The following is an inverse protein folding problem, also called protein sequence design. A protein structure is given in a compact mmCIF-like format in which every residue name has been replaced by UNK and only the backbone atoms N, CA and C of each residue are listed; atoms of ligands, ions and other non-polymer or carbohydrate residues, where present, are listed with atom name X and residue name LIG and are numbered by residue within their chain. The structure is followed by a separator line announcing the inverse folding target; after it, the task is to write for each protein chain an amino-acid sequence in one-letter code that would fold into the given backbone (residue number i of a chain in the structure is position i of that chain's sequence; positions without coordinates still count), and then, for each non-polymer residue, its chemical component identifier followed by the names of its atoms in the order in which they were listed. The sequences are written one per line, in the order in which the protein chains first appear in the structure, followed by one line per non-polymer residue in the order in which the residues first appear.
data_IF_018687697895
#
_entry.id   IF_018687697895
#
_cell.length_a   1.000
_cell.length_b   1.000
_cell.length_c   1.000
_cell.angle_alpha   90.00
_cell.angle_beta   90.00
_cell.angle_gamma   90.00
#
_symmetry.space_group_name_H-M   'P 1'
#
loop_
_entity.id
_entity.type
_entity.pdbx_description
1 polymer ?
#
# COMPACT_ATOMS: atom_id res chain seq x y z
N UNK A 1 -18.49 -0.98 -7.41
CA UNK A 1 -18.92 -1.88 -6.29
C UNK A 1 -18.84 -3.36 -6.49
N UNK A 2 -18.47 -4.20 -5.93
CA UNK A 2 -18.35 -5.57 -6.37
C UNK A 2 -19.50 -6.35 -6.26
N UNK A 3 -20.48 -5.63 -5.42
CA UNK A 3 -21.40 -6.40 -5.28
C UNK A 3 -22.77 -5.37 -5.84
N UNK A 4 -22.84 -4.24 -6.32
CA UNK A 4 -23.71 -3.32 -7.04
C UNK A 4 -24.76 -3.90 -8.18
N UNK A 5 -24.42 -5.11 -8.68
CA UNK A 5 -25.82 -5.56 -9.61
C UNK A 5 -25.60 -7.25 -8.83
N UNK A 6 -25.43 -7.69 -8.16
CA UNK A 6 -25.99 -8.96 -7.18
C UNK A 6 -27.17 -9.02 -7.19
N UNK A 7 -28.15 -9.44 -7.56
CA UNK A 7 -29.75 -9.70 -6.69
C UNK A 7 -29.59 -10.81 -5.55
N UNK A 8 -29.61 -10.67 -4.68
CA UNK A 8 -29.70 -11.38 -3.61
C UNK A 8 -31.28 -12.05 -3.56
N UNK A 9 -31.63 -13.49 -2.91
CA UNK A 9 -32.94 -13.48 -2.76
C UNK A 9 -33.73 -13.31 -1.78
N UNK A 10 -32.96 -11.82 -0.66
CA UNK A 10 -33.31 -11.86 0.33
C UNK A 10 -32.98 -10.21 0.46
N UNK A 11 -33.70 -9.52 1.16
CA UNK A 11 -33.07 -7.84 1.38
C UNK A 11 -31.68 -7.94 2.16
N UNK A 12 -30.32 -7.11 1.82
CA UNK A 12 -29.47 -6.86 2.33
C UNK A 12 -29.07 -5.04 2.65
N UNK A 13 -28.81 -4.68 3.83
CA UNK A 13 -28.40 -3.64 3.90
C UNK A 13 -27.19 -3.36 3.52
N UNK A 14 -27.35 -1.56 2.64
CA UNK A 14 -26.29 -1.69 1.49
C UNK A 14 -26.35 -2.08 0.02
N UNK A 15 -27.05 -2.69 -0.49
CA UNK A 15 -27.59 -2.99 -1.55
C UNK A 15 -29.00 -2.72 -2.03
N UNK A 16 -29.48 -1.48 -3.03
CA UNK A 16 -30.37 -1.29 -2.85
C UNK A 16 -30.98 0.04 -1.92
N UNK A 17 -32.21 0.04 -1.93
CA UNK A 17 -32.64 0.78 -0.60
C UNK A 17 -33.76 -0.75 0.04
N UNK A 18 -33.50 -1.38 -0.17
CA UNK A 18 -33.89 -2.93 0.42
C UNK A 18 -34.26 -3.16 1.88
N UNK A 19 -33.33 -2.33 3.22
CA UNK A 19 -33.21 -2.16 4.31
C UNK A 19 -32.73 -0.51 4.75
N UNK A 20 -33.10 0.10 5.64
CA UNK A 20 -33.21 0.90 6.13
C UNK A 20 -32.33 0.88 7.59
N UNK A 21 -31.79 2.15 8.26
CA UNK A 21 -31.70 3.51 7.25
C UNK A 21 -30.32 2.93 6.54
N UNK A 22 -30.23 3.45 4.91
CA UNK A 22 -29.67 3.58 4.26
C UNK A 22 -28.04 3.50 4.86
N UNK A 23 -26.83 3.42 4.21
CA UNK A 23 -25.47 3.39 4.65
C UNK A 23 -25.05 4.95 4.33
N UNK A 24 -24.53 5.50 5.01
CA UNK A 24 -24.20 7.09 4.51
C UNK A 24 -22.68 7.08 4.24
N UNK A 25 -22.54 7.98 3.81
CA UNK A 25 -21.18 7.99 2.93
C UNK A 25 -19.62 7.84 4.28
N UNK A 26 -20.09 7.61 5.39
CA UNK A 26 -19.53 7.96 6.65
C UNK A 26 -19.28 6.13 7.31
N UNK A 27 -20.40 5.15 6.46
CA UNK A 27 -20.25 3.93 6.78
C UNK A 27 -18.82 3.24 7.00
N UNK A 28 -18.03 3.74 6.30
CA UNK A 28 -16.79 3.30 6.23
C UNK A 28 -15.49 3.93 6.88
N UNK A 29 -14.66 4.04 7.39
CA UNK A 29 -13.47 5.06 7.42
C UNK A 29 -12.76 3.98 7.69
N UNK A 30 -11.43 4.43 6.79
CA UNK A 30 -10.18 4.01 6.28
C UNK A 30 -8.82 4.93 6.55
N UNK A 31 -7.70 4.91 6.91
CA UNK A 31 -7.03 6.23 7.20
C UNK A 31 -6.19 5.50 6.57
N UNK A 32 -5.23 6.02 6.07
CA UNK A 32 -3.87 5.68 5.16
C UNK A 32 -3.10 5.11 6.30
N UNK A 33 -2.38 3.66 5.59
CA UNK A 33 -1.90 2.86 6.66
C UNK A 33 -1.02 3.01 7.37
N UNK A 34 -0.23 2.69 8.43
CA UNK A 34 0.94 3.03 9.40
C UNK A 34 1.68 1.60 8.59
N UNK A 35 3.00 2.35 8.39
CA UNK A 35 4.06 2.08 7.28
C UNK A 35 5.15 1.71 8.41
N UNK A 36 5.10 0.03 8.15
CA UNK A 36 6.26 -0.29 9.65
C UNK A 36 7.75 -0.51 7.85
N UNK A 37 9.12 -1.04 8.39
CA UNK A 37 9.68 -1.91 7.55
C UNK A 37 9.37 -3.20 6.91
N UNK A 38 8.43 -3.86 7.11
CA UNK A 38 7.96 -4.76 7.04
C UNK A 38 6.56 -5.13 6.28
N UNK A 39 5.31 -4.26 6.58
CA UNK A 39 4.42 -4.42 6.48
C UNK A 39 3.28 -2.98 5.94
N UNK A 40 2.12 -3.22 5.84
CA UNK A 40 1.15 -1.93 5.57
C UNK A 40 0.63 -2.48 6.98
N UNK A 41 -0.33 -1.27 7.99
CA UNK A 41 -0.72 -1.78 8.87
C UNK A 41 -2.15 -0.85 9.00
N UNK A 42 -3.42 -1.00 8.43
CA UNK A 42 -4.98 -0.85 8.28
C UNK A 42 -5.21 -0.66 9.04
N UNK A 43 -5.99 0.49 9.60
CA UNK A 43 -7.11 0.32 10.44
C UNK A 43 -8.29 0.75 9.72
N UNK A 44 -9.85 0.01 10.00
CA UNK A 44 -10.71 0.10 9.03
C UNK A 44 -12.18 0.07 10.34
N UNK A 45 -12.80 0.76 10.31
CA UNK A 45 -13.75 1.22 11.21
C UNK A 45 -15.12 1.45 10.42
N UNK A 46 -15.64 0.64 10.79
CA UNK A 46 -17.24 0.18 10.08
C UNK A 46 -18.24 0.70 11.20
N UNK A 47 -19.45 1.48 10.29
CA UNK A 47 -20.76 2.36 11.10
C UNK A 47 -21.67 2.02 10.16
N UNK A 48 -22.94 1.51 11.07
CA UNK A 48 -24.50 1.02 10.52
C UNK A 48 -25.39 1.42 11.75
N UNK A 49 -26.34 1.76 11.50
CA UNK A 49 -27.46 1.81 12.42
C UNK A 49 -28.57 0.94 12.76
N UNK A 50 -28.54 -0.14 11.55
CA UNK A 50 -30.05 -0.93 11.83
C UNK A 50 -29.81 -2.07 12.97
N UNK A 51 -30.63 -1.76 14.14
CA UNK A 51 -30.20 -1.90 15.51
C UNK A 51 -30.86 -3.59 15.04
N UNK A 52 -31.63 -4.49 14.26
CA UNK A 52 -31.98 -5.87 14.30
C UNK A 52 -30.32 -6.55 13.68
N UNK A 53 -29.92 -6.15 13.27
CA UNK A 53 -28.25 -6.48 12.56
C UNK A 53 -27.34 -6.47 13.87
N UNK A 54 -27.21 -5.18 14.22
CA UNK A 54 -26.49 -5.03 15.66
C UNK A 54 -27.41 -5.97 16.65
N UNK A 55 -28.23 -6.35 16.63
CA UNK A 55 -28.47 -7.44 17.69
C UNK A 55 -28.18 -8.56 17.94
N UNK A 56 -28.23 -9.21 16.30
CA UNK A 56 -28.06 -10.14 15.79
C UNK A 56 -26.13 -10.66 15.89
N UNK A 57 -25.31 -9.34 15.95
CA UNK A 57 -23.94 -9.70 16.06
C UNK A 57 -23.64 -9.53 17.60
N UNK A 58 -24.66 -9.39 18.45
CA UNK A 58 -24.39 -8.89 19.49
C UNK A 58 -24.36 -10.76 20.40
N UNK A 59 -25.80 -11.29 19.88
CA UNK A 59 -26.03 -12.52 20.27
C UNK A 59 -25.41 -13.35 19.57
N UNK A 60 -24.10 -13.02 19.00
CA UNK A 60 -22.88 -14.24 18.06
C UNK A 60 -23.54 -14.77 16.88
N UNK A 61 -24.75 -14.17 16.52
CA UNK A 61 -25.79 -14.83 15.22
C UNK A 61 -25.16 -14.81 14.01
N UNK A 62 -24.63 -13.16 14.35
CA UNK A 62 -23.71 -12.40 13.00
C UNK A 62 -22.60 -11.99 13.26
N UNK A 63 -21.69 -11.79 11.87
CA UNK A 63 -20.34 -11.49 12.66
C UNK A 63 -20.05 -10.41 11.48
N UNK A 64 -18.76 -9.36 11.71
CA UNK A 64 -18.20 -8.55 10.90
C UNK A 64 -17.20 -8.93 9.92
N UNK A 65 -16.68 -8.78 8.77
CA UNK A 65 -16.03 -9.37 7.96
C UNK A 65 -15.63 -8.31 6.90
N UNK A 66 -13.99 -8.63 6.64
CA UNK A 66 -13.19 -7.94 5.50
C UNK A 66 -12.59 -8.88 4.81
N UNK A 67 -13.39 -8.78 3.69
CA UNK A 67 -11.87 -9.36 2.89
C UNK A 67 -11.71 -8.45 1.87
N UNK A 68 -9.75 -9.06 1.92
CA UNK A 68 -8.82 -8.25 1.00
C UNK A 68 -8.49 -8.82 0.16
N UNK A 69 -8.43 -8.65 -0.88
CA UNK A 69 -8.15 -9.07 -2.15
C UNK A 69 -6.98 -7.79 -2.44
N UNK A 70 -5.64 -8.53 -3.31
CA UNK A 70 -4.79 -7.55 -4.14
C UNK A 70 -4.89 -8.75 -5.64
N UNK A 71 -5.08 -8.16 -6.91
CA UNK A 71 -5.08 -8.80 -8.14
C UNK A 71 -3.79 -9.22 -8.27
N UNK A 72 -2.67 -8.26 -8.16
CA UNK A 72 -1.48 -8.48 -8.53
C UNK A 72 -0.76 -9.25 -7.83
N UNK A 73 -1.35 -9.87 -6.59
CA UNK A 73 0.08 -10.72 -6.07
C UNK A 73 -1.01 -12.31 -5.89
N UNK A 74 -2.23 -11.83 -6.23
CA UNK A 74 -2.84 -13.27 -5.91
C UNK A 74 -4.07 -13.44 -4.65
N UNK A 75 -2.87 -12.39 -3.51
CA UNK A 75 -4.01 -12.50 -2.41
C UNK A 75 -5.38 -12.18 -2.65
N UNK A 76 -5.82 -13.30 -1.56
CA UNK A 76 -7.13 -13.06 -1.20
C UNK A 76 -7.53 -13.64 0.29
N UNK A 77 -7.73 -12.84 1.22
CA UNK A 77 -7.51 -13.09 2.75
C UNK A 77 -8.90 -12.73 3.05
N UNK A 78 -9.81 -13.03 4.22
CA UNK A 78 -10.82 -12.71 5.10
C UNK A 78 -10.43 -12.71 6.58
N UNK A 79 -10.78 -11.75 7.09
CA UNK A 79 -11.15 -10.99 8.37
C UNK A 79 -11.97 -10.84 8.89
N UNK A 80 -12.35 -11.58 10.31
CA UNK A 80 -13.59 -11.68 10.44
C UNK A 80 -13.45 -10.63 12.44
N UNK A 81 -14.26 -10.24 12.87
CA UNK A 81 -14.72 -9.71 14.00
C UNK A 81 -15.76 -9.69 14.32
N UNK A 82 -16.16 -9.32 15.98
CA UNK A 82 -17.24 -9.46 16.58
C UNK A 82 -17.72 -7.59 16.64
N UNK A 83 -17.03 -6.95 16.53
CA UNK A 83 -16.38 -5.50 16.54
C UNK A 83 -16.54 -5.34 15.43
N UNK A 84 -17.16 -3.65 15.21
CA UNK A 84 -17.11 -2.90 13.70
C UNK A 84 -15.82 -2.59 13.13
N UNK A 85 -14.70 -2.96 13.84
CA UNK A 85 -13.50 -2.68 13.69
C UNK A 85 -12.42 -3.84 13.07
N UNK A 86 -11.39 -3.77 12.69
CA UNK A 86 -10.46 -3.99 11.86
C UNK A 86 -9.37 -3.65 12.06
N UNK A 87 -7.99 -4.39 12.25
CA UNK A 87 -6.61 -3.62 12.72
C UNK A 87 -6.17 -4.96 11.42
N UNK A 88 -5.76 -4.50 10.60
CA UNK A 88 -5.40 -5.71 9.37
C UNK A 88 -3.53 -5.47 9.07
N UNK A 89 -3.00 -6.44 9.52
CA UNK A 89 -1.72 -6.66 9.11
C UNK A 89 -1.44 -7.30 7.71
N UNK A 90 -0.99 -7.03 6.65
CA UNK A 90 0.26 -6.85 5.25
C UNK A 90 0.90 -6.60 5.06
N UNK A 91 2.29 -7.63 5.05
CA UNK A 91 3.29 -7.92 4.78
C UNK A 91 3.25 -6.89 3.16
N UNK A 92 4.92 -6.35 3.28
CA UNK A 92 4.86 -5.76 1.94
C UNK A 92 5.36 -5.94 0.86
N UNK A 93 5.90 -7.77 1.06
CA UNK A 93 6.17 -8.54 -0.22
C UNK A 93 4.65 -9.48 -0.41
N UNK A 94 3.73 -9.74 0.22
CA UNK A 94 2.20 -10.10 -0.24
C UNK A 94 1.28 -8.97 -1.31
N UNK A 95 1.80 -7.68 -1.48
CA UNK A 95 0.69 -7.19 -1.96
C UNK A 95 1.79 -6.13 -2.84
N UNK A 96 1.17 -5.82 -3.84
CA UNK A 96 1.84 -4.76 -4.97
C UNK A 96 0.68 -4.12 -5.68
N UNK A 97 0.39 -3.18 -5.80
CA UNK A 97 -0.82 -1.97 -6.49
C UNK A 97 -1.71 -2.08 -6.07
N UNK A 98 -3.11 -2.18 -6.13
CA UNK A 98 -4.64 -1.76 -5.88
C UNK A 98 -4.64 -2.97 -4.84
N UNK A 99 -5.26 -2.82 -3.52
CA UNK A 99 -5.87 -3.56 -2.38
C UNK A 99 -7.18 -3.45 -2.38
N UNK A 100 -7.81 -4.03 -2.15
CA UNK A 100 -9.40 -3.92 -2.19
C UNK A 100 -10.36 -4.57 -0.72
N UNK A 101 -10.63 -3.97 0.06
CA UNK A 101 -11.02 -4.18 1.46
C UNK A 101 -12.39 -4.12 1.11
N UNK A 102 -13.20 -4.82 0.89
CA UNK A 102 -14.62 -4.96 0.86
C UNK A 102 -14.72 -5.42 2.32
N UNK A 103 -16.18 -4.92 3.30
CA UNK A 103 -16.44 -5.64 4.03
C UNK A 103 -17.90 -5.70 4.06
N UNK A 104 -18.38 -6.49 5.16
CA UNK A 104 -19.78 -6.93 5.24
C UNK A 104 -19.90 -7.13 6.24
N UNK A 105 -21.43 -7.88 6.60
CA UNK A 105 -22.27 -8.20 8.03
C UNK A 105 -22.54 -9.58 7.48
N UNK A 106 -22.36 -10.98 8.05
CA UNK A 106 -22.47 -12.28 7.63
C UNK A 106 -23.17 -12.72 8.75
N UNK A 107 -23.94 -13.74 8.31
CA UNK A 107 -24.50 -15.16 9.47
C UNK A 107 -23.32 -16.05 9.73
N UNK A 108 -22.99 -16.18 11.01
CA UNK A 108 -22.05 -17.03 11.53
C UNK A 108 -23.18 -18.29 12.11
N UNK A 109 -24.01 -18.64 12.18
CA UNK A 109 -24.66 -19.46 12.06
C UNK A 109 -25.89 -19.26 11.58
N UNK A 110 -26.82 -20.79 11.34
CA UNK A 110 -28.12 -20.48 10.34
C UNK A 110 -29.02 -19.88 11.13
N UNK A 111 -29.74 -18.63 10.60
CA UNK A 111 -30.99 -17.38 11.00
C UNK A 111 -32.46 -17.70 10.21
N UNK A 112 -33.40 -18.91 11.21
CA UNK A 112 -34.49 -19.15 10.30
C UNK A 112 -35.16 -17.96 10.87
N UNK A 113 -36.17 -17.81 9.86
CA UNK A 113 -37.05 -16.85 9.57
C UNK A 113 -36.87 -15.47 10.20
N UNK A 114 -35.57 -14.93 9.15
CA UNK A 114 -35.28 -13.81 9.20
C UNK A 114 -35.54 -12.83 8.88
N UNK A 115 -36.13 -11.71 10.03
CA UNK A 115 -36.76 -10.71 9.66
C UNK A 115 -36.43 -9.30 10.27
N UNK A 116 -36.62 -8.13 9.69
CA UNK A 116 -35.86 -7.38 9.87
C UNK A 116 -37.16 -5.85 9.67
N UNK A 117 -37.13 -5.09 10.76
CA UNK A 117 -37.85 -4.50 10.96
C UNK A 117 -38.09 -3.06 10.61
N UNK A 118 -36.91 -2.79 9.81
CA UNK A 118 -36.65 -1.53 8.95
C UNK A 118 -36.55 -2.34 7.72
N UNK A 119 -36.98 -3.17 7.10
CA UNK A 119 -37.20 -3.74 5.55
C UNK A 119 -37.96 -2.81 4.87
N UNK A 120 -37.56 -2.85 3.50
CA UNK A 120 -38.50 -1.82 2.95
C UNK A 120 -39.67 -2.37 2.71
N UNK A 121 -40.80 -1.66 2.13
CA UNK A 121 -42.59 -2.22 2.43
C UNK A 121 -42.89 -3.36 1.21
N UNK A 122 -41.67 -3.51 0.62
CA UNK A 122 -42.04 -4.40 -0.74
C UNK A 122 -41.61 -5.61 0.43
N UNK A 123 -41.12 -5.78 1.74
CA UNK A 123 -40.96 -6.67 2.07
C UNK A 123 -41.82 -7.24 3.47
N UNK A 124 -42.75 -6.18 3.43
CA UNK A 124 -43.39 -6.40 5.11
C UNK A 124 -44.01 -7.97 4.86
N UNK A 125 -44.25 -8.49 6.05
CA UNK A 125 -44.63 -9.72 6.33
C UNK A 125 -43.85 -11.05 5.36
N UNK A 126 -42.85 -10.83 4.72
CA UNK A 126 -41.87 -11.78 4.51
C UNK A 126 -40.67 -12.20 5.74
N UNK A 127 -40.29 -13.31 5.80
CA UNK A 127 -39.27 -14.07 6.26
C UNK A 127 -38.29 -14.61 5.60
N UNK A 128 -37.19 -14.97 5.86
CA UNK A 128 -35.96 -15.65 5.35
C UNK A 128 -35.10 -16.51 5.72
N UNK A 129 -34.83 -17.44 5.48
CA UNK A 129 -33.74 -18.42 6.13
C UNK A 129 -32.56 -17.80 5.28
N UNK A 130 -31.96 -17.79 6.77
CA UNK A 130 -30.59 -17.46 6.42
C UNK A 130 -29.10 -18.39 6.61
N UNK A 131 -28.50 -19.07 5.92
CA UNK A 131 -27.29 -19.37 6.17
C UNK A 131 -26.12 -19.38 6.18
N UNK A 132 -25.41 -19.82 6.82
CA UNK A 132 -23.93 -19.61 6.81
C UNK A 132 -23.14 -18.88 6.43
N UNK A 133 -22.69 -17.69 6.09
CA UNK A 133 -22.35 -16.61 5.34
C UNK A 133 -23.23 -15.73 4.03
N UNK A 134 -24.40 -16.00 4.93
CA UNK A 134 -25.41 -15.10 3.96
C UNK A 134 -25.13 -14.09 4.33
N UNK A 135 -24.92 -12.86 3.46
CA UNK A 135 -24.92 -11.30 3.73
C UNK A 135 -26.25 -10.50 4.21
N UNK A 136 -26.12 -10.05 5.58
CA UNK A 136 -26.73 -9.35 6.25
C UNK A 136 -26.62 -7.61 6.14
N UNK A 137 -25.58 -7.66 5.78
CA UNK A 137 -24.67 -5.93 5.22
C UNK A 137 -23.73 -5.98 4.04
N UNK A 138 -23.75 -4.91 3.32
CA UNK A 138 -22.33 -4.52 2.54
C UNK A 138 -22.16 -3.33 2.55
N UNK A 139 -21.11 -3.41 2.89
CA UNK A 139 -20.32 -1.96 3.07
C UNK A 139 -19.76 -1.34 1.43
N UNK A 140 -19.75 -0.13 1.38
CA UNK A 140 -18.86 0.39 -0.16
C UNK A 140 -17.78 -0.06 -0.01
N UNK A 141 -17.08 -0.55 -1.29
CA UNK A 141 -15.57 -1.09 -1.93
C UNK A 141 -14.38 0.09 -1.11
N UNK A 142 -13.84 -0.04 0.00
CA UNK A 142 -12.62 0.92 0.15
C UNK A 142 -11.30 -0.08 -0.70
N UNK A 143 -10.68 0.96 -0.89
CA UNK A 143 -9.28 0.73 -1.50
C UNK A 143 -8.38 1.47 -1.56
N UNK A 144 -7.15 0.93 -1.23
CA UNK A 144 -5.78 1.21 -0.91
C UNK A 144 -5.09 1.12 -2.27
N UNK A 145 -4.01 2.21 -2.75
CA UNK A 145 -2.75 1.50 -3.43
C UNK A 145 -1.82 1.66 -3.17
N UNK A 146 -1.08 0.76 -2.88
CA UNK A 146 0.92 0.59 -2.91
C UNK A 146 1.56 1.35 -3.51
N UNK A 147 0.79 1.63 -4.65
CA UNK A 147 1.14 2.72 -5.37
C UNK A 147 0.87 4.25 -4.96
N UNK A 148 1.29 4.46 -4.17
CA UNK A 148 2.51 5.10 -4.24
C UNK A 148 3.77 4.14 -5.65
N UNK A 149 3.07 4.77 -6.83
CA UNK A 149 3.80 3.97 -8.01
C UNK A 149 5.24 3.81 -6.57
N UNK A 150 5.14 2.36 -7.54
CA UNK A 150 6.27 1.51 -6.56
C UNK A 150 7.37 1.93 -6.49
N UNK A 151 7.65 3.45 -5.56
CA UNK A 151 8.45 4.08 -5.21
C UNK A 151 9.58 3.48 -4.52
N UNK A 152 10.47 2.19 -5.83
CA UNK A 152 11.30 1.81 -5.51
C UNK A 152 12.54 2.70 -4.62
N UNK A 153 12.20 3.67 -4.43
CA UNK A 153 12.47 4.80 -3.50
C UNK A 153 11.74 5.01 -2.29
N UNK A 154 10.56 4.71 -2.33
CA UNK A 154 10.34 4.04 -0.78
C UNK A 154 10.83 3.31 -0.02
N UNK A 155 11.67 2.17 -1.22
CA UNK A 155 12.31 1.56 -0.51
C UNK A 155 13.91 1.43 0.13
N UNK A 156 14.29 2.27 -1.05
CA UNK A 156 15.06 3.12 -0.64
C UNK A 156 15.45 3.97 0.32
N UNK A 157 14.01 5.14 0.22
CA UNK A 157 14.24 5.95 0.97
C UNK A 157 13.64 5.92 2.53
N UNK A 158 13.51 4.43 2.25
CA UNK A 158 13.28 3.40 4.50
C UNK A 158 14.76 3.81 4.43
N UNK A 159 15.85 3.69 3.66
CA UNK A 159 17.34 3.69 4.10
C UNK A 159 18.20 4.85 3.90
N UNK A 160 17.45 5.30 2.49
CA UNK A 160 18.46 6.72 2.17
C UNK A 160 17.56 8.24 2.12
N UNK A 161 18.44 9.12 2.53
CA UNK A 161 17.98 10.32 2.57
C UNK A 161 19.04 11.46 1.48
N UNK A 162 18.16 12.44 0.91
CA UNK A 162 18.56 13.45 0.77
C UNK A 162 19.13 14.82 1.57
N UNK A 163 19.77 15.21 1.50
CA UNK A 163 20.18 16.70 3.27
C UNK A 163 20.76 17.38 2.18
N UNK A 164 21.12 18.42 2.55
CA UNK A 164 21.77 19.36 2.53
C UNK A 164 23.15 19.26 3.51
N UNK A 165 24.37 19.64 2.46
CA UNK A 165 25.78 19.28 3.20
C UNK A 165 26.13 20.35 4.59
N UNK A 166 27.20 20.11 4.82
CA UNK A 166 27.59 21.08 5.51
C UNK A 166 27.54 22.68 4.94
N UNK A 167 28.08 23.50 5.67
CA UNK A 167 28.26 24.74 4.83
C UNK A 167 29.74 25.10 4.57
N UNK A 168 30.01 25.27 3.01
CA UNK A 168 31.34 25.24 2.54
C UNK A 168 31.20 24.00 1.75
N UNK A 169 30.29 23.17 1.56
CA UNK A 169 30.55 21.94 1.18
C UNK A 169 30.43 21.98 -0.88
N UNK A 170 31.50 21.90 -1.56
CA UNK A 170 31.62 22.05 -3.35
C UNK A 170 30.78 21.06 -4.16
N UNK A 171 30.84 19.64 -3.26
CA UNK A 171 30.42 18.96 -4.27
C UNK A 171 29.20 17.95 -3.51
N UNK A 172 28.68 17.16 -4.43
CA UNK A 172 28.01 16.29 -3.83
C UNK A 172 28.52 15.26 -3.12
N UNK A 173 28.04 14.77 -2.04
CA UNK A 173 28.69 13.44 -1.00
C UNK A 173 27.66 12.65 -0.63
N UNK A 174 27.97 11.30 -0.95
CA UNK A 174 27.57 9.87 0.23
C UNK A 174 28.24 9.88 1.43
N UNK A 175 27.00 10.03 2.54
CA UNK A 175 27.84 9.48 3.98
C UNK A 175 27.08 8.24 4.41
N UNK A 176 27.82 7.18 4.65
CA UNK A 176 27.18 5.95 4.99
C UNK A 176 27.41 5.19 6.94
N UNK A 177 27.96 6.83 7.11
CA UNK A 177 28.31 6.78 8.38
C UNK A 177 27.04 6.35 9.78
N UNK A 178 25.51 6.75 9.08
CA UNK A 178 24.58 6.77 10.22
C UNK A 178 23.61 5.34 9.79
N UNK A 179 22.52 5.52 10.59
CA UNK A 179 21.00 4.80 10.39
C UNK A 179 20.93 4.62 8.79
N UNK A 180 21.05 5.50 7.91
CA UNK A 180 20.60 5.87 6.79
C UNK A 180 21.50 6.73 6.01
N UNK A 181 21.93 6.08 4.78
CA UNK A 181 22.49 6.26 3.60
C UNK A 181 22.33 7.88 3.69
N UNK A 182 22.78 9.17 3.83
CA UNK A 182 22.51 10.42 3.39
C UNK A 182 23.35 10.74 1.62
N UNK A 183 22.76 11.65 1.43
CA UNK A 183 22.71 11.58 -0.17
C UNK A 183 22.86 13.36 0.09
N UNK A 184 24.54 14.13 0.47
CA UNK A 184 24.33 15.10 1.03
C UNK A 184 25.06 16.11 -0.21
N UNK A 185 23.79 17.09 -0.50
CA UNK A 185 24.03 18.36 -1.39
C UNK A 185 24.54 19.27 -1.49
N UNK A 186 25.53 20.03 -1.87
CA UNK A 186 26.03 21.29 -1.77
C UNK A 186 24.27 22.53 -1.24
N UNK A 187 24.63 23.16 -0.79
CA UNK A 187 23.23 24.42 -0.78
C UNK A 187 22.69 24.77 -1.92
N UNK A 188 23.18 24.64 -3.10
CA UNK A 188 22.59 25.53 -4.27
C UNK A 188 21.52 24.47 -5.20
N UNK A 189 22.26 23.28 -5.08
CA UNK A 189 21.78 21.95 -5.40
C UNK A 189 20.81 21.42 -4.18
N UNK A 190 20.69 21.70 -2.96
CA UNK A 190 19.84 21.29 -2.36
C UNK A 190 18.23 22.10 -2.44
N UNK A 191 18.41 23.29 -3.00
CA UNK A 191 17.32 24.15 -2.91
C UNK A 191 16.57 23.88 -3.93
N UNK A 192 17.65 23.37 -5.52
CA UNK A 192 17.04 22.88 -6.86
C UNK A 192 16.11 21.84 -6.43
N UNK A 193 17.12 20.78 -5.97
CA UNK A 193 16.30 19.19 -5.80
C UNK A 193 15.32 19.76 -5.29
N UNK A 194 14.66 20.42 -3.83
CA UNK A 194 13.72 20.92 -3.37
C UNK A 194 12.37 21.12 -4.04
N UNK A 195 13.13 22.43 -5.57
CA UNK A 195 11.69 22.77 -6.21
C UNK A 195 11.74 21.39 -7.19
N UNK A 196 12.46 20.61 -7.63
CA UNK A 196 12.35 19.97 -9.02
C UNK A 196 12.03 18.36 -8.57
N UNK A 197 12.49 17.93 -7.57
CA UNK A 197 12.30 16.87 -7.00
C UNK A 197 10.99 16.03 -7.22
N UNK A 198 10.10 16.51 -6.87
CA UNK A 198 8.64 16.32 -6.72
C UNK A 198 8.44 16.04 -8.40
N UNK A 199 8.96 16.84 -9.34
CA UNK A 199 8.70 17.00 -10.47
C UNK A 199 8.82 15.82 -11.49
N UNK A 200 10.43 15.71 -10.98
CA UNK A 200 10.83 14.73 -11.59
C UNK A 200 11.59 13.17 -11.24
N UNK A 201 11.28 13.14 -10.14
CA UNK A 201 11.51 11.74 -9.76
C UNK A 201 12.38 10.94 -10.54
N UNK A 202 11.84 10.69 -11.48
CA UNK A 202 12.88 9.20 -12.10
C UNK A 202 14.23 9.74 -12.62
N UNK A 203 14.40 10.61 -13.04
CA UNK A 203 15.36 11.61 -13.23
C UNK A 203 16.63 11.81 -12.01
N UNK A 204 15.89 12.67 -10.85
CA UNK A 204 16.68 12.63 -9.65
C UNK A 204 17.23 10.85 -9.28
N UNK A 205 16.41 10.15 -9.46
CA UNK A 205 16.40 8.90 -9.07
C UNK A 205 17.55 7.98 -9.19
N UNK A 206 17.50 8.24 -10.90
CA UNK A 206 18.48 7.40 -11.42
C UNK A 206 19.93 8.08 -11.46
N UNK A 207 20.01 9.32 -11.42
CA UNK A 207 21.46 9.99 -11.31
C UNK A 207 21.45 9.96 -9.61
N UNK A 208 20.78 10.32 -8.68
CA UNK A 208 21.60 10.29 -7.12
C UNK A 208 21.49 9.39 -6.64
N UNK A 209 20.10 8.76 -6.22
CA UNK A 209 19.97 7.32 -5.53
C UNK A 209 20.88 6.31 -6.41
N UNK A 210 20.72 5.94 -7.61
CA UNK A 210 21.66 4.95 -7.98
C UNK A 210 22.72 5.16 -7.71
N UNK A 211 23.64 5.71 -7.91
CA UNK A 211 25.52 6.49 -7.63
C UNK A 211 25.10 6.23 -6.38
N UNK A 212 24.47 6.52 -4.95
CA UNK A 212 24.34 6.29 -3.87
C UNK A 212 24.31 4.99 -3.65
N UNK A 213 23.38 4.26 -3.96
CA UNK A 213 23.42 2.74 -4.01
C UNK A 213 24.45 1.79 -4.21
N UNK A 214 25.27 2.74 -5.45
CA UNK A 214 26.31 1.53 -6.20
C UNK A 214 27.21 1.97 -4.83
N UNK A 215 27.59 2.87 -4.25
CA UNK A 215 28.61 3.49 -3.60
C UNK A 215 28.15 2.74 -1.70
N UNK A 216 26.92 2.04 -1.79
CA UNK A 216 26.75 1.55 -0.72
C UNK A 216 27.12 0.25 -0.74
N UNK A 217 26.35 -0.18 -2.12
CA UNK A 217 26.75 -1.59 -2.37
C UNK A 217 28.57 -2.23 -2.21
N UNK A 218 29.34 -1.32 -2.87
CA UNK A 218 30.54 -1.41 -2.62
C UNK A 218 31.74 -1.51 -1.59
N UNK A 219 31.11 -0.72 -0.26
CA UNK A 219 31.19 -0.48 1.19
C UNK A 219 30.23 -1.54 1.87
N UNK A 220 29.28 -2.19 1.35
CA UNK A 220 28.40 -3.09 2.33
C UNK A 220 29.09 -4.12 3.43
N UNK A 221 30.19 -5.54 2.70
CA UNK A 221 31.27 -6.25 3.54
C UNK A 221 31.44 -5.52 4.08
N UNK A 222 31.63 -3.91 4.30
CA UNK A 222 33.01 -3.40 5.28
C UNK A 222 31.67 -2.97 6.42
N UNK A 223 30.25 -3.20 6.05
CA UNK A 223 29.41 -2.60 7.39
C UNK A 223 28.67 -3.06 7.30
N UNK A 224 28.53 -4.90 6.89
CA UNK A 224 27.76 -5.70 7.23
C UNK A 224 27.51 -6.17 8.54
N UNK A 225 28.16 -5.96 9.32
CA UNK A 225 27.92 -6.27 11.12
C UNK A 225 27.56 -4.85 11.95
N UNK A 226 27.61 -3.58 11.35
CA UNK A 226 27.53 -2.49 11.69
C UNK A 226 26.52 -2.15 12.37
N UNK A 227 25.41 -2.93 12.48
CA UNK A 227 24.37 -2.72 12.70
C UNK A 227 22.81 -1.89 12.18
N UNK A 228 23.94 -1.23 11.41
CA UNK A 228 22.93 -0.09 10.52
C UNK A 228 21.75 -0.10 9.61
N UNK A 229 21.14 0.00 10.06
CA UNK A 229 19.52 -0.06 9.15
C UNK A 229 19.25 -0.54 7.63
N UNK A 230 20.33 0.74 7.00
CA UNK A 230 20.92 0.60 5.36
C UNK A 230 21.46 -0.98 4.91
N UNK A 231 22.44 -1.17 5.58
CA UNK A 231 23.10 -2.43 5.42
C UNK A 231 22.65 -3.80 5.78
N UNK A 232 21.14 -3.84 6.74
CA UNK A 232 21.13 -4.93 6.97
C UNK A 232 19.52 -4.83 5.66
N UNK A 233 19.25 -3.69 5.64
CA UNK A 233 17.96 -3.59 4.78
C UNK A 233 19.11 -4.23 3.36
N UNK A 234 19.80 -3.63 2.69
CA UNK A 234 20.50 -4.18 1.39
C UNK A 234 21.08 -5.57 1.91
N UNK A 235 21.45 -6.52 2.72
CA UNK A 235 21.93 -7.80 3.08
C UNK A 235 20.59 -9.13 2.67
N UNK A 236 19.63 -8.17 3.41
CA UNK A 236 18.24 -8.97 3.17
C UNK A 236 18.07 -8.89 1.96
N UNK A 237 17.93 -7.64 0.93
CA UNK A 237 17.16 -7.92 -0.39
C UNK A 237 18.41 -8.52 -1.30
N UNK A 238 19.54 -8.21 -0.99
CA UNK A 238 20.87 -9.41 -1.63
C UNK A 238 20.75 -11.11 -1.65
N UNK A 239 20.32 -11.17 -0.54
CA UNK A 239 19.82 -12.55 -0.40
C UNK A 239 19.03 -13.14 -1.02
N UNK A 240 18.09 -12.38 -1.31
CA UNK A 240 16.78 -12.55 -2.19
C UNK A 240 17.23 -12.31 -3.89
N UNK A 241 18.21 -11.71 -4.29
CA UNK A 241 19.16 -11.84 -5.61
C UNK A 241 20.03 -12.95 -5.69
N UNK A 242 20.68 -13.96 -4.52
CA UNK A 242 21.60 -14.54 -4.50
C UNK A 242 23.07 -14.09 -4.69
N UNK A 243 23.04 -12.68 -4.50
CA UNK A 243 24.46 -12.10 -4.66
C UNK A 243 24.92 -11.73 -2.95
N UNK A 244 26.32 -12.33 -3.38
CA UNK A 244 27.15 -12.12 -1.99
C UNK A 244 28.02 -10.61 -1.65
N UNK A 245 27.82 -9.74 -0.23
CA UNK A 245 28.36 -8.82 -0.06
C UNK A 245 30.15 -8.63 -0.91
N UNK A 246 30.60 -9.76 -0.35
CA UNK A 246 31.90 -10.25 -0.77
C UNK A 246 32.23 -9.63 -2.22
N UNK A 247 31.60 -10.05 -2.85
CA UNK A 247 31.89 -10.45 -4.63
C UNK A 247 31.71 -8.95 -4.72
N UNK A 248 30.89 -8.31 -4.42
CA UNK A 248 30.98 -6.86 -5.15
C UNK A 248 31.91 -5.58 -4.70
N UNK A 249 32.85 -6.29 -3.86
CA UNK A 249 34.02 -5.63 -3.16
C UNK A 249 34.86 -5.90 -4.10
N UNK A 250 35.04 -6.87 -4.87
CA UNK A 250 35.92 -7.37 -5.55
C UNK A 250 35.78 -7.10 -7.02
N UNK A 251 34.66 -6.70 -7.58
CA UNK A 251 33.96 -6.92 -8.60
C UNK A 251 32.84 -5.24 -8.25
N UNK A 252 33.14 -3.81 -9.25
CA UNK A 252 32.55 -3.31 -9.05
C UNK A 252 30.97 -3.26 -9.84
N UNK A 253 31.35 -3.76 -11.52
CA UNK A 253 30.29 -4.23 -11.90
C UNK A 253 28.92 -5.21 -11.70
N UNK A 254 29.39 -5.86 -10.79
CA UNK A 254 28.10 -6.72 -10.06
C UNK A 254 27.43 -5.32 -9.22
N UNK A 255 28.05 -4.42 -8.46
CA UNK A 255 27.60 -3.89 -7.94
C UNK A 255 26.63 -2.59 -8.50
N UNK A 256 27.09 -2.29 -9.14
CA UNK A 256 26.23 -1.53 -10.86
C UNK A 256 25.05 -2.75 -11.41
N UNK A 257 25.54 -3.86 -11.49
CA UNK A 257 23.83 -4.39 -11.58
C UNK A 257 22.97 -5.02 -10.31
N UNK A 258 23.58 -5.18 -9.31
CA UNK A 258 22.71 -5.08 -8.15
C UNK A 258 22.00 -3.71 -7.88
N UNK A 259 22.64 -3.13 -7.98
CA UNK A 259 21.91 -1.46 -8.04
C UNK A 259 20.28 -1.66 -8.94
N UNK A 260 20.72 -1.73 -10.36
CA UNK A 260 19.79 -1.96 -11.29
C UNK A 260 18.75 -2.89 -10.67
N UNK A 261 19.28 -3.69 -10.28
CA UNK A 261 17.86 -4.97 -10.08
C UNK A 261 17.09 -3.95 -9.06
N UNK A 262 17.92 -3.88 -8.10
CA UNK A 262 17.36 -3.43 -6.65
C UNK A 262 16.20 -2.17 -7.05
N UNK A 263 16.55 -1.42 -8.01
CA UNK A 263 15.82 -0.25 -8.44
C UNK A 263 15.06 -0.40 -9.60
N UNK A 264 15.56 -1.53 -10.19
CA UNK A 264 14.63 -2.01 -11.45
C UNK A 264 14.71 -1.42 -12.79
N UNK A 265 15.94 -1.03 -13.42
CA UNK A 265 16.14 -0.27 -14.41
C UNK A 265 15.88 1.11 -14.59
N UNK A 266 16.64 1.77 -13.32
CA UNK A 266 16.04 3.41 -13.09
C UNK A 266 16.55 4.28 -14.44
N UNK A 267 17.63 3.58 -15.23
CA UNK A 267 17.69 4.94 -16.53
C UNK A 267 17.05 4.15 -17.80
N UNK A 268 16.39 3.42 -17.89
CA UNK A 268 14.92 2.82 -18.69
C UNK A 268 13.76 3.80 -18.48
N UNK A 269 13.24 3.64 -16.88
CA UNK A 269 12.44 4.36 -16.29
C UNK A 269 12.42 5.82 -16.41
N UNK A 270 13.70 6.42 -15.88
CA UNK A 270 14.20 7.99 -16.53
C UNK A 270 14.05 8.65 -18.35
N UNK A 271 14.74 7.49 -18.92
CA UNK A 271 14.55 8.03 -20.72
C UNK A 271 13.09 8.08 -20.87
N UNK A 272 11.89 6.97 -20.73
CA UNK A 272 10.99 6.91 -20.75
C UNK A 272 10.02 7.97 -20.31
N UNK A 273 10.74 8.50 -18.69
CA UNK A 273 10.20 9.87 -18.10
C UNK A 273 10.01 10.92 -18.94
N UNK A 274 11.48 11.06 -19.34
CA UNK A 274 11.93 12.29 -20.67
C UNK A 274 11.69 11.97 -21.69
N UNK A 275 10.92 11.33 -22.35
CA UNK A 275 10.28 11.13 -23.26
C UNK A 275 8.86 11.56 -23.01
N UNK A 276 8.09 11.43 -22.23
CA UNK A 276 6.75 11.97 -21.96
C UNK A 276 6.68 13.02 -21.86
N UNK A 277 8.02 13.72 -21.46
CA UNK A 277 7.91 15.17 -21.14
C UNK A 277 8.02 15.82 -22.21
N UNK A 278 9.36 15.93 -23.04
CA UNK A 278 9.24 15.77 -24.56
C UNK A 278 7.95 15.90 -25.43
N UNK A 279 7.10 14.99 -25.20
CA UNK A 279 6.67 14.77 -26.36
C UNK A 279 4.88 15.64 -25.61
N UNK A 280 4.85 16.01 -24.39
CA UNK A 280 3.87 17.01 -23.70
C UNK A 280 4.34 18.17 -24.40
N UNK A 281 5.26 18.82 -24.04
CA UNK A 281 6.08 19.76 -24.90
C UNK A 281 5.81 20.20 -26.08
N UNK A 282 5.67 19.39 -27.00
CA UNK A 282 5.44 19.37 -28.71
C UNK A 282 3.95 19.78 -29.05
N UNK A 283 2.92 19.00 -28.06
CA UNK A 283 1.35 19.12 -28.08
C UNK A 283 0.91 20.61 -28.12
N UNK A 284 1.81 20.88 -27.38
CA UNK A 284 1.55 22.65 -26.63
C UNK A 284 1.74 23.38 -27.38
N UNK A 285 2.90 22.87 -28.68
CA UNK A 285 3.46 24.32 -29.47
C UNK A 285 2.76 24.25 -30.75
N UNK A 286 1.93 23.10 -30.92
CA UNK A 286 0.59 22.78 -32.28
C UNK A 286 -0.81 23.02 -32.20
N UNK A 287 -1.11 23.96 -31.01
CA UNK A 287 -1.88 24.93 -30.94
C UNK A 287 -1.81 25.75 -30.78
#
# INVERSE_FOLDING_TARGET
MKYKNVSLPYPVLGIYDDVYPLLTDDCIQMADPVKTATDYMFRIDLNQQNKDITQLVSEGKAEYACEVTCRSTFLRRCYKSSSPHFDINLGRTEVNGRIEFQCFIAASEPIPDYNNSDFNEDYHGFTFDLEVGDMLAVFPLAWWNTNVKFDKLYAAGSFMQITEAADGAERTTFNLSNDRILIELPHDLFVQYQRIGNSFPEVIHSSLVHNALVYALVNLYENQDSGKMWADSLIIRLQELHILPEEMKSDMSLAYKAADLLLQDPYKRMLDSLERIANSQNEDQED
#
